data_IF_151463275126
#
_entry.id   IF_151463275126
#
_cell.length_a   1.000
_cell.length_b   1.000
_cell.length_c   1.000
_cell.angle_alpha   90.00
_cell.angle_beta   90.00
_cell.angle_gamma   90.00
#
_symmetry.space_group_name_H-M   'P 1'
#
loop_
_entity.id
_entity.type
_entity.pdbx_description
1 polymer ?
#
# COMPACT_ATOMS: atom_id res chain seq x y z
N UNK A 1 10.72 -14.77 -14.00
CA UNK A 1 10.20 -12.91 -12.98
C UNK A 1 11.32 -12.36 -12.86
N UNK A 2 11.27 -10.82 -12.61
CA UNK A 2 12.63 -10.31 -12.18
C UNK A 2 12.83 -10.19 -10.78
N UNK A 3 14.48 -10.77 -10.69
CA UNK A 3 14.78 -11.00 -9.45
C UNK A 3 14.61 -10.18 -8.21
N UNK A 4 14.46 -9.25 -8.99
CA UNK A 4 14.18 -8.13 -7.72
C UNK A 4 12.74 -7.89 -6.97
N UNK A 5 11.70 -8.99 -7.67
CA UNK A 5 10.66 -9.06 -7.19
C UNK A 5 10.29 -9.93 -6.33
N UNK A 6 11.11 -11.29 -6.91
CA UNK A 6 11.20 -12.40 -5.90
C UNK A 6 12.09 -11.87 -4.58
N UNK A 7 13.17 -11.05 -4.86
CA UNK A 7 13.98 -10.79 -3.49
C UNK A 7 12.96 -9.73 -2.43
N UNK A 8 12.07 -8.53 -3.61
CA UNK A 8 11.44 -7.81 -2.70
C UNK A 8 10.33 -8.73 -1.59
N UNK A 9 9.52 -9.52 -2.72
CA UNK A 9 8.10 -10.18 -2.06
C UNK A 9 8.37 -11.29 -1.16
N UNK A 10 9.39 -11.96 -1.32
CA UNK A 10 10.11 -12.80 -0.07
C UNK A 10 10.43 -12.06 1.10
N UNK A 11 11.47 -11.36 1.28
CA UNK A 11 11.55 -10.27 2.49
C UNK A 11 10.34 -9.94 2.88
N UNK A 12 9.74 -9.16 2.78
CA UNK A 12 8.62 -8.25 2.70
C UNK A 12 7.47 -9.23 3.79
N UNK A 13 7.22 -9.97 2.91
CA UNK A 13 6.37 -11.44 3.01
C UNK A 13 7.58 -11.84 4.82
N UNK A 14 8.33 -12.27 4.75
CA UNK A 14 8.89 -13.12 5.83
C UNK A 14 9.03 -12.00 7.37
N UNK A 15 9.60 -10.71 6.57
CA UNK A 15 9.02 -9.39 7.88
C UNK A 15 7.76 -9.61 8.42
N UNK A 16 6.62 -9.37 7.34
CA UNK A 16 5.45 -9.13 7.61
C UNK A 16 4.77 -10.37 8.59
N UNK A 17 4.84 -11.60 8.04
CA UNK A 17 4.41 -12.77 8.90
C UNK A 17 5.13 -12.66 10.42
N UNK A 18 6.23 -12.16 10.03
CA UNK A 18 7.57 -12.73 11.86
C UNK A 18 6.25 -11.94 12.83
N UNK A 19 6.20 -10.33 12.05
CA UNK A 19 5.79 -9.44 12.91
C UNK A 19 4.26 -9.76 13.49
N UNK A 20 3.52 -10.08 12.30
CA UNK A 20 2.13 -10.72 12.70
C UNK A 20 2.12 -11.80 13.57
N UNK A 21 2.48 -12.99 13.80
CA UNK A 21 2.59 -14.12 14.20
C UNK A 21 3.61 -13.91 16.25
N UNK A 22 4.68 -13.26 15.81
CA UNK A 22 5.84 -12.67 17.08
C UNK A 22 6.18 -11.18 16.93
N UNK A 23 5.58 -10.44 17.46
CA UNK A 23 5.54 -8.73 17.34
C UNK A 23 6.67 -8.53 18.19
N UNK A 24 6.84 -9.26 19.55
CA UNK A 24 7.90 -8.88 20.60
C UNK A 24 9.17 -9.31 19.70
N UNK A 25 9.70 -10.20 18.90
CA UNK A 25 10.84 -10.42 17.73
C UNK A 25 11.05 -9.58 17.18
N UNK A 26 10.55 -8.51 16.74
CA UNK A 26 11.15 -7.58 15.77
C UNK A 26 12.34 -6.55 16.50
N UNK A 27 11.10 -5.88 17.71
CA UNK A 27 12.36 -4.93 18.34
C UNK A 27 13.28 -5.54 18.93
N UNK A 28 13.16 -6.62 19.39
CA UNK A 28 14.27 -7.95 20.34
C UNK A 28 15.63 -7.38 19.37
N UNK A 29 15.59 -7.33 18.20
CA UNK A 29 16.35 -7.94 17.42
C UNK A 29 17.62 -6.07 17.55
N UNK A 30 17.01 -5.25 17.88
CA UNK A 30 17.46 -4.04 17.75
C UNK A 30 17.43 -3.38 19.59
N UNK A 31 17.43 -4.75 20.52
CA UNK A 31 17.90 -4.23 21.99
C UNK A 31 16.32 -3.92 22.61
N UNK A 32 15.55 -3.71 21.88
CA UNK A 32 14.35 -3.16 22.39
C UNK A 32 13.30 -4.67 22.69
N UNK A 33 11.87 -4.01 23.21
CA UNK A 33 10.78 -4.82 23.87
C UNK A 33 9.52 -4.24 23.41
N UNK A 34 8.48 -5.41 24.01
CA UNK A 34 6.92 -4.76 23.25
C UNK A 34 6.42 -5.95 24.44
N UNK A 35 6.33 -4.53 26.12
CA UNK A 35 5.99 -5.49 26.39
C UNK A 35 4.08 -5.31 26.97
N UNK A 36 3.43 -3.96 26.42
CA UNK A 36 2.20 -3.60 26.59
C UNK A 36 1.01 -4.38 24.79
N UNK A 37 -0.04 -4.39 25.47
CA UNK A 37 -0.79 -5.07 24.01
C UNK A 37 -0.81 -4.11 22.84
N UNK A 38 -0.76 -2.66 23.57
CA UNK A 38 -0.92 -1.11 22.21
C UNK A 38 0.53 -1.62 21.54
N UNK A 39 2.45 -1.59 22.12
CA UNK A 39 3.19 -2.38 21.58
C UNK A 39 3.08 -3.10 20.79
N UNK A 40 2.67 -4.54 21.00
CA UNK A 40 2.55 -5.49 19.86
C UNK A 40 1.49 -5.34 19.07
N UNK A 41 0.14 -4.50 19.33
CA UNK A 41 -0.57 -4.12 18.04
C UNK A 41 -0.27 -3.63 17.22
N UNK A 42 0.51 -2.14 17.69
CA UNK A 42 1.41 -1.25 17.00
C UNK A 42 2.41 -2.14 15.71
N UNK A 43 3.57 -2.70 16.34
CA UNK A 43 4.09 -3.67 15.69
C UNK A 43 3.45 -4.74 14.74
N UNK A 44 2.21 -5.35 15.10
CA UNK A 44 1.37 -6.11 13.94
C UNK A 44 0.83 -4.74 12.78
N UNK A 45 0.85 -4.04 12.98
CA UNK A 45 0.19 -2.57 12.39
C UNK A 45 1.15 -2.32 11.11
N UNK A 46 2.58 -1.79 11.54
CA UNK A 46 3.60 -1.12 10.95
C UNK A 46 4.49 -1.65 10.60
N UNK A 47 4.94 -3.25 11.03
CA UNK A 47 5.84 -4.34 10.85
C UNK A 47 5.37 -5.46 10.00
N UNK A 48 3.84 -5.59 10.20
CA UNK A 48 3.34 -6.65 10.02
C UNK A 48 2.38 -6.59 8.74
N UNK A 49 1.07 -5.70 8.65
CA UNK A 49 0.47 -5.65 7.84
C UNK A 49 1.24 -4.74 6.61
N UNK A 50 1.88 -3.77 6.90
CA UNK A 50 2.46 -2.77 6.17
C UNK A 50 3.62 -3.44 5.06
N UNK A 51 4.56 -3.94 5.57
CA UNK A 51 5.06 -5.04 4.63
C UNK A 51 4.86 -6.29 4.15
N UNK A 52 3.46 -6.69 4.51
CA UNK A 52 2.92 -7.74 3.65
C UNK A 52 1.72 -6.89 2.31
N UNK A 53 1.83 -5.89 2.83
CA UNK A 53 1.28 -4.84 2.07
C UNK A 53 2.58 -4.50 0.39
N UNK A 54 2.94 -4.48 0.80
CA UNK A 54 4.23 -4.11 0.26
C UNK A 54 4.99 -5.21 -0.80
N UNK A 55 4.81 -6.31 -0.55
CA UNK A 55 4.86 -7.73 -1.06
C UNK A 55 4.04 -8.16 -1.45
N UNK A 56 2.99 -8.10 -1.16
CA UNK A 56 1.41 -8.24 -2.67
C UNK A 56 1.82 -6.85 -3.86
N UNK A 57 1.86 -5.82 -3.43
CA UNK A 57 2.27 -4.70 -4.44
C UNK A 57 3.37 -5.19 -5.42
N UNK A 58 3.97 -5.43 -5.19
CA UNK A 58 5.51 -6.32 -5.57
C UNK A 58 5.31 -7.46 -6.26
N UNK A 59 4.62 -8.32 -5.74
CA UNK A 59 3.73 -9.55 -6.44
C UNK A 59 2.90 -9.29 -7.50
N UNK A 60 2.20 -8.36 -7.76
CA UNK A 60 1.34 -7.90 -8.28
C UNK A 60 2.34 -7.60 -9.70
N UNK A 61 3.48 -6.66 -9.98
CA UNK A 61 4.13 -6.77 -10.63
C UNK A 61 4.39 -7.71 -11.43
N UNK A 62 4.72 -9.09 -11.09
CA UNK A 62 5.23 -9.73 -12.18
C UNK A 62 4.21 -10.36 -13.05
N UNK A 63 3.19 -9.91 -12.65
CA UNK A 63 2.02 -10.27 -13.57
C UNK A 63 1.97 -9.98 -15.30
N UNK A 64 2.92 -9.03 -15.27
CA UNK A 64 2.99 -7.46 -16.20
C UNK A 64 3.72 -8.46 -17.98
N UNK A 65 3.24 -9.66 -17.96
CA UNK A 65 2.86 -9.92 -19.19
C UNK A 65 2.26 -9.94 -20.51
N UNK A 66 0.45 -10.45 -19.46
CA UNK A 66 -1.10 -10.43 -20.29
C UNK A 66 -1.75 -9.33 -19.47
N UNK A 67 -1.63 -8.10 -19.84
CA UNK A 67 -2.62 -7.14 -19.97
C UNK A 67 -2.97 -7.26 -17.92
N UNK A 68 -2.19 -7.14 -17.17
CA UNK A 68 -2.41 -6.92 -15.67
C UNK A 68 -2.03 -5.16 -15.71
N UNK A 69 -3.21 -4.68 -15.12
CA UNK A 69 -3.33 -3.11 -14.54
C UNK A 69 -1.97 -3.25 -13.29
N UNK A 70 -1.51 -1.99 -13.62
CA UNK A 70 -0.48 -1.82 -12.71
C UNK A 70 -1.04 -0.67 -11.31
N UNK A 71 -0.77 -1.10 -10.41
CA UNK A 71 -1.71 -0.33 -9.01
C UNK A 71 -1.13 1.19 -9.35
N UNK A 72 -2.24 1.76 -9.27
CA UNK A 72 -1.67 3.72 -9.31
C UNK A 72 -0.90 3.87 -8.42
N UNK A 73 -0.01 4.94 -8.00
CA UNK A 73 0.40 5.63 -6.66
C UNK A 73 -0.38 5.89 -5.49
N UNK A 74 -1.60 5.97 -6.17
CA UNK A 74 -2.82 6.49 -5.23
C UNK A 74 -3.30 5.28 -4.41
N UNK A 75 -3.91 4.06 -5.36
CA UNK A 75 -3.89 2.59 -4.43
C UNK A 75 -3.01 1.51 -3.94
N UNK A 76 -1.89 1.92 -4.37
CA UNK A 76 -1.00 1.92 -3.26
C UNK A 76 -0.71 2.16 -1.62
N UNK A 77 -1.21 3.62 -2.08
CA UNK A 77 -1.06 4.14 -0.73
C UNK A 77 -2.17 4.06 0.18
N UNK A 78 -3.25 3.34 -0.46
CA UNK A 78 -4.52 2.83 -0.12
C UNK A 78 -4.26 1.40 0.73
N UNK A 79 -3.76 0.56 -0.45
CA UNK A 79 -3.73 -0.76 0.45
C UNK A 79 -2.55 -0.62 1.77
N UNK A 80 -1.29 0.23 1.37
CA UNK A 80 -0.64 0.47 2.65
C UNK A 80 -1.25 0.80 3.90
N UNK A 81 -1.95 1.74 3.76
CA UNK A 81 -3.22 2.39 5.14
C UNK A 81 -4.07 1.11 5.47
N UNK A 82 -4.70 0.91 4.64
CA UNK A 82 -5.74 -0.42 4.76
C UNK A 82 -5.23 -1.52 5.52
N UNK A 83 -3.85 -1.95 5.21
CA UNK A 83 -3.19 -3.32 5.65
C UNK A 83 -2.70 -2.35 6.92
N UNK A 84 -2.26 -1.85 7.43
CA UNK A 84 -2.11 -1.40 8.58
C UNK A 84 -3.28 -0.92 9.80
N UNK A 85 -3.92 -0.39 9.40
CA UNK A 85 -5.42 -0.52 9.91
C UNK A 85 -6.11 -2.31 10.72
N UNK A 86 -5.98 -2.73 9.23
CA UNK A 86 -6.23 -4.47 9.13
C UNK A 86 -5.42 -5.06 10.49
N UNK A 87 -3.83 -4.69 10.44
CA UNK A 87 -2.87 -4.97 10.99
C UNK A 87 -3.76 -4.98 12.47
N UNK A 88 -3.82 -3.82 12.96
CA UNK A 88 -4.33 -2.99 14.74
C UNK A 88 -5.44 -3.90 14.80
N UNK A 89 -6.51 -4.35 13.74
CA UNK A 89 -7.62 -4.53 14.27
C UNK A 89 -7.60 -6.22 14.70
N UNK A 90 -6.58 -6.76 13.94
CA UNK A 90 -6.28 -8.44 13.74
C UNK A 90 -5.20 -8.05 15.47
N UNK A 91 -4.50 -6.97 15.55
CA UNK A 91 -3.92 -6.94 16.58
C UNK A 91 -4.56 -6.76 18.42
N UNK A 92 -5.74 -6.12 18.41
CA UNK A 92 -6.72 -5.77 18.96
C UNK A 92 -7.43 -6.82 19.40
N UNK A 93 -7.70 -7.79 18.16
CA UNK A 93 -8.06 -8.95 18.59
C UNK A 93 -7.77 -10.24 19.15
N UNK A 94 -6.64 -10.17 18.61
CA UNK A 94 -5.61 -11.21 19.68
C UNK A 94 -5.12 -10.64 20.71
N UNK A 95 -4.96 -9.26 21.09
CA UNK A 95 -4.79 -8.54 22.62
C UNK A 95 -5.77 -8.86 23.60
N UNK A 96 -6.98 -8.70 22.90
CA UNK A 96 -8.42 -8.67 23.50
C UNK A 96 -8.74 -7.18 24.34
N UNK A 97 -7.76 -6.03 23.84
CA UNK A 97 -7.97 -4.54 24.10
C UNK A 97 -7.25 -3.80 22.84
N UNK A 98 -8.50 -2.66 22.96
CA UNK A 98 -8.03 -1.24 21.57
C UNK A 98 -7.69 -0.38 22.88
N UNK A 99 -6.67 0.64 23.19
CA UNK A 99 -6.78 1.99 23.74
C UNK A 99 -7.01 2.74 22.88
N UNK A 100 -7.67 4.21 22.79
CA UNK A 100 -8.25 5.12 22.38
C UNK A 100 -7.16 5.38 20.99
N UNK A 101 -5.51 5.84 21.59
CA UNK A 101 -4.79 5.50 20.58
C UNK A 101 -5.01 4.37 19.08
N UNK A 102 -5.00 3.48 19.50
CA UNK A 102 -5.03 2.65 18.56
C UNK A 102 -6.40 2.46 18.08
N UNK A 103 -7.50 2.79 18.45
CA UNK A 103 -8.58 2.93 18.03
C UNK A 103 -8.50 4.06 16.94
N UNK A 104 -8.16 5.29 17.52
CA UNK A 104 -7.67 6.53 16.39
C UNK A 104 -7.07 6.45 15.41
N UNK A 105 -6.13 5.45 15.54
CA UNK A 105 -5.11 5.26 14.66
C UNK A 105 -5.69 4.12 13.45
N UNK A 106 -6.34 3.31 13.79
CA UNK A 106 -7.06 2.37 12.86
C UNK A 106 -8.28 3.24 11.97
N UNK A 107 -9.12 3.95 12.85
CA UNK A 107 -9.79 4.90 11.88
C UNK A 107 -8.93 6.24 10.96
N UNK A 108 -8.23 6.44 11.21
CA UNK A 108 -7.74 7.16 10.81
C UNK A 108 -7.23 6.77 9.53
N UNK A 109 -6.23 5.49 9.82
CA UNK A 109 -6.12 4.52 8.44
C UNK A 109 -6.94 4.02 7.18
N UNK A 110 -7.97 3.67 8.08
CA UNK A 110 -9.31 2.86 7.29
C UNK A 110 -9.81 4.40 6.53
N UNK A 111 -9.92 5.44 7.14
CA UNK A 111 -10.44 6.83 6.66
C UNK A 111 -9.63 6.59 5.25
N UNK A 112 -8.11 6.81 5.51
CA UNK A 112 -7.10 7.25 4.72
C UNK A 112 -7.32 6.48 3.07
N UNK A 113 -7.34 5.34 3.66
CA UNK A 113 -7.31 4.15 2.65
C UNK A 113 -9.06 4.58 1.99
N UNK A 114 -9.86 4.44 2.44
CA UNK A 114 -11.29 4.96 1.46
C UNK A 114 -11.31 6.19 1.09
N UNK A 115 -10.51 7.37 1.44
CA UNK A 115 -10.67 8.76 0.91
C UNK A 115 -9.85 8.71 -0.43
N UNK A 116 -8.47 8.24 -0.45
CA UNK A 116 -7.61 7.50 -1.43
C UNK A 116 -8.36 6.64 -2.62
N UNK A 117 -9.53 5.26 -2.18
CA UNK A 117 -9.75 4.72 -3.15
C UNK A 117 -11.07 4.95 -3.74
N UNK A 118 -11.89 6.10 -2.68
CA UNK A 118 -12.71 6.68 -3.45
C UNK A 118 -12.53 8.27 -4.18
N UNK A 119 -11.45 8.36 -4.35
CA UNK A 119 -10.73 9.58 -5.20
C UNK A 119 -9.81 9.48 -6.45
N UNK A 120 -9.32 7.72 -6.44
CA UNK A 120 -8.92 7.39 -7.65
C UNK A 120 -9.24 7.02 -8.54
N UNK A 121 -11.18 7.04 -8.34
CA UNK A 121 -12.40 7.10 -9.20
C UNK A 121 -12.25 8.45 -9.84
N UNK A 122 -12.18 9.30 -9.86
CA UNK A 122 -12.70 10.93 -9.77
C UNK A 122 -11.55 11.90 -10.63
N UNK A 123 -11.00 10.79 -11.35
CA UNK A 123 -9.79 11.86 -12.06
C UNK A 123 -10.97 12.37 -13.29
N UNK A 124 -10.11 13.74 -13.78
CA UNK A 124 -11.02 14.30 -14.41
C UNK A 124 -11.46 13.31 -16.13
N UNK A 125 -12.59 13.44 -16.40
CA UNK A 125 -12.89 12.86 -17.84
C UNK A 125 -11.89 13.74 -18.55
N UNK A 126 -11.53 12.34 -19.57
CA UNK A 126 -10.58 13.31 -20.43
C UNK A 126 -10.47 14.91 -21.05
N UNK A 127 -9.83 15.37 -20.99
CA UNK A 127 -9.29 16.20 -22.05
C UNK A 127 -9.10 15.92 -23.47
N UNK A 128 -10.51 16.22 -23.94
CA UNK A 128 -10.56 15.84 -25.55
C UNK A 128 -9.47 16.53 -25.97
N UNK A 129 -8.76 15.59 -27.29
CA UNK A 129 -8.26 16.13 -28.21
C UNK A 129 -8.56 17.36 -28.58
N UNK A 130 -7.66 18.78 -28.19
CA UNK A 130 -8.74 19.62 -29.26
C UNK A 130 -8.29 19.27 -30.55
N UNK A 131 -8.83 20.31 -31.38
CA UNK A 131 -8.52 20.13 -32.89
C UNK A 131 -7.10 20.03 -33.71
N UNK A 132 -6.77 19.22 -34.53
CA UNK A 132 -5.37 19.07 -34.86
C UNK A 132 -5.68 20.01 -35.99
N UNK A 133 -4.93 21.01 -35.34
CA UNK A 133 -3.89 21.89 -36.33
C UNK A 133 -3.14 22.70 -37.02
N UNK A 134 -2.75 21.03 -37.94
CA UNK A 134 -1.89 20.57 -38.48
C UNK A 134 -2.05 19.66 -39.32
N UNK A 135 -2.88 20.51 -40.56
CA UNK A 135 -2.80 20.41 -42.24
C UNK A 135 -3.27 21.66 -42.90
N UNK A 136 -2.64 22.67 -43.43
CA UNK A 136 -2.78 23.81 -43.71
C UNK A 136 -1.55 24.86 -44.25
N UNK A 137 -0.46 24.41 -44.36
CA UNK A 137 0.88 25.58 -44.71
C UNK A 137 1.54 24.26 -45.88
N UNK A 138 1.24 23.84 -46.51
CA UNK A 138 2.35 23.14 -47.22
C UNK A 138 1.47 23.02 -48.99
N UNK A 139 1.47 24.70 -49.81
CA UNK A 139 1.12 24.72 -51.04
C UNK A 139 0.78 25.49 -51.44
N UNK A 140 0.92 27.11 -51.25
CA UNK A 140 0.90 28.16 -51.52
C UNK A 140 2.02 28.97 -51.24
N UNK A 141 3.06 28.80 -52.22
CA UNK A 141 4.24 29.44 -52.66
C UNK A 141 4.87 28.95 -54.19
N UNK A 142 4.17 29.33 -54.86
CA UNK A 142 4.37 29.43 -56.36
C UNK A 142 3.66 29.73 -57.64
N UNK A 143 3.58 30.85 -58.16
CA UNK A 143 2.64 31.26 -59.08
C UNK A 143 2.97 33.06 -59.17
#
# INVERSE_FOLDING_TARGET
MHPGIVVGSVFYTGVGLTALVRPALVPSLFGGRAPTATARTEIRAVYGGLPLAMAGLVLSEAGGRDGGRRASRTEAVAALSAAMAAGRLLGSWIEGEADGITRLFTALEAATAAALLLGAGVGPAGHGSGPDERTDNVGRTTA
#
